data_IF_279273805273
#
_entry.id   IF_279273805273
#
_cell.length_a   1.000
_cell.length_b   1.000
_cell.length_c   1.000
_cell.angle_alpha   90.00
_cell.angle_beta   90.00
_cell.angle_gamma   90.00
#
_symmetry.space_group_name_H-M   'P 1'
#
loop_
_entity.id
_entity.type
_entity.pdbx_description
1 polymer ?
#
# COMPACT_ATOMS: atom_id res chain seq x y z
N UNK A 1 24.42 28.48 21.90
CA UNK A 1 24.47 26.92 21.71
C UNK A 1 22.55 26.50 21.63
N UNK A 2 21.91 26.86 22.38
CA UNK A 2 20.74 26.39 22.58
C UNK A 2 19.89 26.71 21.72
N UNK A 3 20.33 28.12 20.77
CA UNK A 3 19.27 28.33 19.72
C UNK A 3 19.62 28.15 18.03
N UNK A 4 20.85 26.98 18.38
CA UNK A 4 21.18 26.37 16.95
C UNK A 4 20.17 24.68 17.14
N UNK A 5 20.07 24.60 18.31
CA UNK A 5 19.48 23.60 18.63
C UNK A 5 18.14 23.25 18.18
N UNK A 6 17.52 24.57 18.66
CA UNK A 6 15.71 24.27 18.10
C UNK A 6 15.65 24.90 16.66
N UNK A 7 16.84 25.27 15.28
CA UNK A 7 16.30 25.30 14.26
C UNK A 7 16.54 23.88 14.00
N UNK A 8 17.49 22.99 14.30
CA UNK A 8 17.43 21.84 14.05
C UNK A 8 16.53 20.48 14.13
N UNK A 9 15.61 20.62 14.95
CA UNK A 9 14.65 20.16 15.00
C UNK A 9 13.34 19.63 14.17
N UNK A 10 12.78 21.31 13.97
CA UNK A 10 11.71 21.47 13.34
C UNK A 10 12.14 20.78 11.59
N UNK A 11 13.67 21.01 10.92
CA UNK A 11 14.21 20.84 9.80
C UNK A 11 13.99 19.02 9.46
N UNK A 12 14.48 18.26 10.83
CA UNK A 12 14.56 17.12 11.84
C UNK A 12 13.01 16.36 11.29
N UNK A 13 12.05 16.93 11.95
CA UNK A 13 10.77 16.63 11.96
C UNK A 13 9.74 17.06 10.36
N UNK A 14 10.23 18.45 9.66
CA UNK A 14 9.60 18.06 7.95
C UNK A 14 10.44 17.01 7.34
N UNK A 15 11.37 16.44 7.94
CA UNK A 15 12.53 15.67 6.70
C UNK A 15 11.37 14.61 7.12
N UNK A 16 11.46 14.05 8.23
CA UNK A 16 10.70 12.75 8.72
C UNK A 16 9.17 12.79 8.15
N UNK A 17 8.39 13.77 8.28
CA UNK A 17 6.78 13.83 7.70
C UNK A 17 6.76 13.21 6.16
N UNK A 18 8.22 14.08 5.64
CA UNK A 18 8.39 13.80 4.00
C UNK A 18 8.45 12.27 3.83
N UNK A 19 9.20 11.94 4.73
CA UNK A 19 9.77 9.92 4.17
C UNK A 19 8.48 8.97 4.91
N UNK A 20 7.08 9.81 5.30
CA UNK A 20 6.41 9.31 5.39
C UNK A 20 5.14 8.93 4.12
N UNK A 21 5.47 9.57 3.55
CA UNK A 21 4.77 9.54 2.36
C UNK A 21 4.95 7.91 1.67
N UNK A 22 4.12 7.18 2.07
CA UNK A 22 3.95 5.51 1.49
C UNK A 22 3.79 4.84 0.38
N UNK A 23 3.71 3.88 -0.06
CA UNK A 23 3.91 3.54 -1.40
C UNK A 23 2.59 3.86 -1.92
N UNK A 24 1.41 2.90 -0.83
CA UNK A 24 0.20 3.35 -1.39
C UNK A 24 -0.23 4.71 -1.83
N UNK A 25 0.55 5.59 -1.19
CA UNK A 25 -0.09 6.91 -1.58
C UNK A 25 0.27 7.48 -3.41
N UNK A 26 1.52 6.46 -3.70
CA UNK A 26 2.06 6.49 -5.00
C UNK A 26 1.40 6.11 -5.82
N UNK A 27 0.88 4.73 -5.06
CA UNK A 27 -0.01 4.23 -6.20
C UNK A 27 -1.61 4.59 -6.76
N UNK A 28 -1.84 5.39 -5.43
CA UNK A 28 -3.12 6.41 -5.97
C UNK A 28 -2.93 7.26 -6.95
N UNK A 29 -2.08 8.13 -6.41
CA UNK A 29 -1.51 9.19 -7.54
C UNK A 29 -1.49 8.72 -8.84
N UNK A 30 -1.00 7.86 -9.17
CA UNK A 30 -0.30 6.80 -10.75
C UNK A 30 -1.53 6.27 -10.81
N UNK A 31 -2.56 5.96 -9.98
CA UNK A 31 -4.10 5.54 -10.63
C UNK A 31 -5.03 6.53 -11.21
N UNK A 32 -4.51 7.85 -10.80
CA UNK A 32 -5.61 8.62 -11.22
C UNK A 32 -5.29 9.87 -12.03
N UNK A 33 -4.20 9.38 -12.59
CA UNK A 33 -3.48 10.03 -13.47
C UNK A 33 -3.76 9.23 -15.09
N UNK A 34 -4.56 10.40 -15.89
CA UNK A 34 -4.97 9.71 -17.12
C UNK A 34 -3.86 9.70 -17.89
N UNK A 35 -2.18 10.31 -17.59
CA UNK A 35 -1.14 10.13 -18.54
C UNK A 35 -0.10 9.13 -17.80
N UNK A 36 -0.28 8.64 -17.00
CA UNK A 36 0.50 7.61 -16.64
C UNK A 36 0.77 6.86 -16.74
N UNK A 37 2.23 6.14 -17.47
CA UNK A 37 2.50 5.15 -18.01
C UNK A 37 2.82 3.76 -16.89
N UNK A 38 2.37 3.91 -15.71
CA UNK A 38 2.32 3.36 -14.87
C UNK A 38 1.81 1.55 -14.80
N UNK A 39 2.58 0.67 -14.89
CA UNK A 39 1.47 -0.65 -14.92
C UNK A 39 0.97 -1.36 -13.57
N UNK A 40 -0.22 -1.52 -13.19
CA UNK A 40 -0.15 -2.10 -12.30
C UNK A 40 -0.34 -3.57 -11.90
N UNK A 41 0.38 -4.22 -11.39
CA UNK A 41 0.61 -5.93 -11.32
C UNK A 41 -0.90 -5.74 -10.24
N UNK A 42 -1.71 -6.75 -10.46
CA UNK A 42 -2.86 -6.91 -9.70
C UNK A 42 -3.17 -8.23 -9.13
N UNK A 43 -3.27 -8.89 -8.37
CA UNK A 43 -3.37 -10.30 -7.83
C UNK A 43 -4.93 -10.63 -7.81
N UNK A 44 -5.16 -11.47 -9.17
CA UNK A 44 -7.19 -11.70 -8.72
C UNK A 44 -7.05 -12.88 -7.62
N UNK A 45 -7.84 -12.22 -6.74
CA UNK A 45 -8.12 -13.46 -5.61
C UNK A 45 -7.23 -14.07 -4.68
N UNK A 46 -5.81 -13.14 -4.93
CA UNK A 46 -4.64 -13.09 -3.87
C UNK A 46 -3.55 -13.99 -4.60
N UNK A 47 -2.74 -14.60 -4.11
CA UNK A 47 -1.82 -15.81 -4.86
C UNK A 47 -2.69 -16.61 -5.09
N UNK A 48 -3.62 -17.15 -5.86
CA UNK A 48 -4.17 -18.50 -5.77
C UNK A 48 -3.34 -19.91 -6.95
N UNK A 49 -2.24 -19.55 -6.89
CA UNK A 49 -1.31 -20.18 -7.46
C UNK A 49 -0.46 -21.37 -6.46
N UNK A 50 -0.25 -20.41 -5.22
CA UNK A 50 0.75 -20.93 -3.87
C UNK A 50 -0.71 -21.04 -2.83
N UNK A 51 -1.78 -20.64 -2.77
CA UNK A 51 -2.64 -20.59 -2.07
C UNK A 51 -4.08 -20.65 -2.34
N UNK A 52 -5.10 -21.03 -1.66
CA UNK A 52 -6.14 -20.90 -1.51
C UNK A 52 -6.81 -19.88 -2.12
N UNK A 53 -7.88 -19.00 -3.12
CA UNK A 53 -8.13 -17.93 -3.99
C UNK A 53 -9.30 -17.54 -2.50
N UNK A 54 -9.02 -16.24 -2.19
CA UNK A 54 -9.52 -15.38 -0.95
C UNK A 54 -9.07 -15.72 0.02
N UNK A 55 -8.00 -16.24 0.59
CA UNK A 55 -7.75 -16.58 1.53
C UNK A 55 -6.69 -15.72 2.03
N UNK A 56 -6.69 -15.54 3.78
CA UNK A 56 -5.60 -14.62 4.25
C UNK A 56 -4.27 -15.14 3.56
N UNK A 57 -4.04 -16.59 3.64
CA UNK A 57 -3.14 -17.10 2.74
C UNK A 57 -2.14 -16.08 1.70
N UNK A 58 -3.72 -16.54 0.86
CA UNK A 58 -3.40 -15.92 -1.07
C UNK A 58 -2.75 -14.27 -0.16
N UNK A 59 -3.50 -13.26 0.64
CA UNK A 59 -3.24 -12.38 0.44
C UNK A 59 -1.74 -11.94 1.01
N UNK A 60 -1.42 -12.77 1.94
CA UNK A 60 0.19 -12.77 2.43
C UNK A 60 0.84 -12.79 1.53
N UNK A 61 0.94 -14.05 0.96
CA UNK A 61 1.91 -14.09 -0.54
C UNK A 61 1.74 -13.25 -1.47
N UNK A 62 0.67 -12.66 -1.93
CA UNK A 62 0.50 -11.69 -2.85
C UNK A 62 1.05 -10.51 -2.35
N UNK A 63 1.31 -9.96 -0.74
CA UNK A 63 2.22 -8.80 -0.04
C UNK A 63 3.15 -9.25 -0.67
N UNK A 64 3.65 -10.45 -0.20
CA UNK A 64 5.15 -11.15 -0.16
C UNK A 64 5.69 -10.72 -1.56
N UNK A 65 5.12 -11.31 -2.78
CA UNK A 65 5.56 -10.62 -3.76
C UNK A 65 5.28 -9.05 -4.33
N UNK A 66 4.92 -8.20 -3.15
CA UNK A 66 5.00 -6.98 -3.82
C UNK A 66 4.44 -6.38 -4.69
N UNK A 67 3.04 -7.16 -5.10
CA UNK A 67 1.92 -6.73 -6.37
C UNK A 67 1.40 -5.55 -5.81
N UNK A 68 1.30 -4.49 -7.04
CA UNK A 68 0.59 -3.56 -6.32
C UNK A 68 -0.80 -3.29 -5.57
N UNK A 69 -1.78 -4.13 -6.06
CA UNK A 69 -2.84 -4.40 -5.84
C UNK A 69 -3.62 -5.65 -5.68
N UNK A 70 -4.10 -5.82 -4.84
CA UNK A 70 -5.46 -7.54 -4.54
C UNK A 70 -6.86 -7.17 -4.99
N UNK A 71 -6.76 -7.89 -5.44
CA UNK A 71 -8.83 -8.27 -5.77
C UNK A 71 -9.48 -8.96 -4.95
N UNK A 72 -10.33 -9.18 -4.37
CA UNK A 72 -10.98 -9.67 -3.40
C UNK A 72 -12.48 -10.13 -4.07
N UNK A 73 -13.26 -11.39 -4.02
CA UNK A 73 -14.14 -11.75 -4.01
C UNK A 73 -14.82 -11.28 -2.56
N UNK A 74 -16.02 -10.68 -2.24
CA UNK A 74 -16.29 -10.89 -0.76
C UNK A 74 -17.54 -11.15 -1.05
N UNK A 75 -18.22 -11.78 0.23
CA UNK A 75 -19.90 -11.98 0.05
C UNK A 75 -20.05 -11.97 1.84
N UNK A 76 -21.16 -11.55 2.23
CA UNK A 76 -21.88 -11.29 3.62
C UNK A 76 -22.44 -12.28 3.69
N UNK A 77 -22.15 -12.79 4.91
CA UNK A 77 -22.86 -14.30 5.78
C UNK A 77 -24.25 -13.86 6.32
N UNK A 78 -24.79 -14.83 6.27
CA UNK A 78 -26.14 -14.70 6.75
C UNK A 78 -27.09 -13.78 7.81
N UNK A 79 -26.06 -13.81 8.51
CA UNK A 79 -25.98 -12.15 9.61
C UNK A 79 -25.75 -11.16 9.32
N UNK A 80 -25.54 -11.14 8.35
CA UNK A 80 -25.01 -9.95 7.84
C UNK A 80 -23.12 -9.14 8.22
N UNK A 81 -22.18 -10.10 8.73
CA UNK A 81 -21.04 -9.79 9.40
C UNK A 81 -19.90 -10.44 8.04
#
# INVERSE_FOLDING_TARGET
MTKKLFFLLPILLTAFSISAQTRTDKLLKNLHDNESKYIFVIAHRGDWRNAPENSLQSIEKAIAMKVDMIELDIQPTKDGN
#
